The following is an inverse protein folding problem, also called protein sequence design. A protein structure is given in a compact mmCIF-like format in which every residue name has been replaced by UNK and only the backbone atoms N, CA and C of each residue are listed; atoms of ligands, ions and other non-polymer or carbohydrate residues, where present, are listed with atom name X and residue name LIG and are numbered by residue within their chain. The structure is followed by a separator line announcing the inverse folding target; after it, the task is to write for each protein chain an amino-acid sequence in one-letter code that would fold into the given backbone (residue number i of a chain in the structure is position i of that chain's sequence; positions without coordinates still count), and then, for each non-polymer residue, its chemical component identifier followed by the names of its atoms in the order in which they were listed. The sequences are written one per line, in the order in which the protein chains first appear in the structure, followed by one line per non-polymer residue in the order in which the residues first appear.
data_IF_695661901683
#
_entry.id   IF_695661901683
#
_cell.length_a   1.000
_cell.length_b   1.000
_cell.length_c   1.000
_cell.angle_alpha   90.00
_cell.angle_beta   90.00
_cell.angle_gamma   90.00
#
_symmetry.space_group_name_H-M   'P 1'
#
loop_
_entity.id
_entity.type
_entity.pdbx_description
1 polymer ?
#
# COMPACT_ATOMS: atom_id res chain seq x y z
N UNK A 1 0.59 13.64 -1.34
CA UNK A 1 0.53 12.17 -1.60
C UNK A 1 1.73 11.92 -2.61
N UNK A 2 2.46 10.69 -2.96
CA UNK A 2 3.02 10.91 -3.45
C UNK A 2 2.90 9.06 -4.53
N UNK A 3 2.98 9.11 -6.01
CA UNK A 3 2.51 8.55 -6.82
C UNK A 3 4.24 7.77 -7.31
N UNK A 4 4.08 6.59 -7.25
CA UNK A 4 4.98 5.75 -7.86
C UNK A 4 5.14 4.65 -8.80
N UNK A 5 5.25 4.87 -10.07
CA UNK A 5 4.94 3.94 -11.24
C UNK A 5 5.41 2.98 -11.59
N UNK A 6 7.16 3.58 -11.73
CA UNK A 6 8.52 2.31 -12.35
C UNK A 6 9.93 3.20 -11.53
N UNK A 7 11.16 1.83 -11.95
CA UNK A 7 11.83 2.68 -11.39
C UNK A 7 12.49 3.76 -11.63
N UNK A 8 12.07 4.67 -12.23
CA UNK A 8 12.77 6.09 -12.57
C UNK A 8 11.88 6.92 -11.22
N UNK A 9 10.65 6.55 -10.96
CA UNK A 9 10.24 7.16 -10.43
C UNK A 9 10.53 6.82 -8.17
N UNK A 10 10.49 5.83 -8.53
CA UNK A 10 11.90 4.80 -7.15
C UNK A 10 12.91 5.69 -7.13
N UNK A 11 13.37 5.67 -8.51
CA UNK A 11 15.19 6.60 -8.13
C UNK A 11 14.96 8.23 -7.71
N UNK A 12 13.59 8.78 -8.41
CA UNK A 12 13.44 9.92 -8.08
C UNK A 12 13.01 9.97 -6.34
N UNK A 13 12.05 9.54 -5.75
CA UNK A 13 11.32 9.79 -4.52
C UNK A 13 12.67 9.18 -3.39
N UNK A 14 13.62 8.57 -3.92
CA UNK A 14 14.42 7.97 -2.85
C UNK A 14 15.82 9.54 -2.99
N UNK A 15 15.92 10.26 -3.99
CA UNK A 15 16.83 11.41 -3.95
C UNK A 15 16.03 12.30 -3.11
N UNK A 16 14.40 12.47 -2.87
CA UNK A 16 14.33 13.70 -2.21
C UNK A 16 14.22 13.28 -0.61
N UNK A 17 14.25 14.98 -0.07
CA UNK A 17 14.40 15.29 1.51
C UNK A 17 13.01 15.11 1.78
N UNK A 18 12.60 13.46 1.67
CA UNK A 18 11.62 13.15 3.10
C UNK A 18 11.80 12.01 4.17
N UNK A 19 10.75 12.52 4.91
CA UNK A 19 11.52 11.74 6.22
C UNK A 19 12.30 10.31 6.18
N UNK A 20 13.60 10.11 6.74
CA UNK A 20 14.34 9.10 6.48
C UNK A 20 13.94 7.78 6.92
N UNK A 21 12.84 7.71 7.39
CA UNK A 21 11.83 6.15 8.16
C UNK A 21 10.93 5.97 6.72
N UNK A 22 10.61 6.51 6.00
CA UNK A 22 9.99 6.40 4.94
C UNK A 22 10.54 6.05 3.76
N UNK A 23 11.57 6.85 3.46
CA UNK A 23 12.88 6.46 2.38
C UNK A 23 13.04 4.63 3.25
N UNK A 24 13.61 4.44 4.47
CA UNK A 24 14.44 3.27 4.47
C UNK A 24 12.97 2.47 4.47
N UNK A 25 11.86 2.29 4.59
CA UNK A 25 10.84 1.63 4.32
C UNK A 25 10.53 1.41 2.41
N UNK A 26 10.32 2.54 1.92
CA UNK A 26 10.59 2.13 0.63
C UNK A 26 11.64 1.30 0.11
N UNK A 27 13.08 1.75 0.55
CA UNK A 27 14.18 0.96 -0.18
C UNK A 27 13.76 -0.42 0.38
N UNK A 28 13.38 -0.83 1.25
CA UNK A 28 12.82 -2.24 1.71
C UNK A 28 12.04 -2.77 0.43
N UNK A 29 10.71 -2.05 0.42
CA UNK A 29 9.80 -2.31 -0.72
C UNK A 29 10.57 -2.45 -1.93
N UNK A 30 11.24 -1.91 -2.27
CA UNK A 30 11.46 -1.73 -3.68
C UNK A 30 12.37 -2.68 -4.25
N UNK A 31 13.35 -3.08 -3.26
CA UNK A 31 14.25 -4.49 -3.03
C UNK A 31 13.65 -5.28 -3.16
N UNK A 32 12.17 -5.62 -2.37
CA UNK A 32 11.73 -6.68 -2.82
C UNK A 32 10.90 -7.55 -3.87
N UNK A 33 11.09 -6.10 -4.71
CA UNK A 33 10.18 -6.21 -6.43
C UNK A 33 11.50 -7.42 -7.00
N UNK A 34 12.19 -7.36 -6.74
CA UNK A 34 13.20 -8.37 -7.63
C UNK A 34 13.46 -9.19 -7.00
N UNK A 35 12.80 -10.44 -7.38
CA UNK A 35 13.20 -12.24 -6.70
C UNK A 35 13.66 -12.59 -8.23
N UNK A 36 14.19 -14.01 -7.40
CA UNK A 36 14.71 -14.94 -7.84
C UNK A 36 13.75 -15.60 -9.33
N UNK A 37 12.55 -15.12 -9.52
CA UNK A 37 11.46 -15.60 -10.40
C UNK A 37 11.44 -14.51 -11.51
N UNK A 38 11.64 -13.32 -11.16
CA UNK A 38 11.00 -11.98 -11.86
C UNK A 38 11.34 -10.80 -11.13
N UNK A 39 11.54 -9.79 -11.94
CA UNK A 39 11.85 -8.16 -11.33
C UNK A 39 10.49 -7.48 -12.27
N UNK A 40 9.41 -7.34 -10.64
CA UNK A 40 8.40 -6.56 -10.56
C UNK A 40 8.09 -4.56 -10.74
N UNK A 41 9.50 -4.54 -10.61
CA UNK A 41 9.71 -3.19 -10.27
C UNK A 41 8.99 -2.29 -11.01
N UNK A 42 8.44 -2.98 -12.55
CA UNK A 42 7.62 -1.31 -13.67
C UNK A 42 6.74 -2.02 -13.68
N UNK A 43 6.29 -3.13 -12.80
CA UNK A 43 4.58 -3.67 -12.74
C UNK A 43 3.82 -3.52 -11.65
N UNK A 44 4.31 -2.79 -10.33
CA UNK A 44 4.20 -2.58 -8.71
C UNK A 44 4.02 -1.19 -9.09
N UNK A 45 3.14 -0.26 -8.86
CA UNK A 45 2.54 1.16 -8.48
C UNK A 45 2.23 0.61 -6.55
N UNK A 46 3.32 2.72 -6.12
CA UNK A 46 3.40 2.63 -5.05
C UNK A 46 2.73 3.82 -4.70
N UNK A 47 1.30 3.71 -3.47
CA UNK A 47 0.59 5.04 -3.49
C UNK A 47 0.96 5.36 -1.87
N UNK A 48 2.07 6.50 -1.25
CA UNK A 48 2.00 7.27 -0.27
C UNK A 48 1.03 8.30 -0.21
N UNK A 49 0.31 7.91 0.85
CA UNK A 49 -0.59 8.83 1.56
C UNK A 49 -0.16 9.42 2.84
N UNK A 50 -0.05 10.96 2.65
CA UNK A 50 0.94 12.01 3.64
C UNK A 50 -0.20 12.63 4.44
N UNK A 51 0.20 13.42 5.64
CA UNK A 51 -0.48 13.99 6.23
C UNK A 51 -1.36 15.11 4.97
N UNK A 52 -2.38 15.65 4.90
CA UNK A 52 -3.43 16.58 4.06
C UNK A 52 -3.72 16.00 3.23
N UNK A 53 -3.53 14.79 2.53
CA UNK A 53 -4.08 14.25 1.41
C UNK A 53 -5.64 13.76 1.81
N UNK A 54 -6.59 13.88 0.39
CA UNK A 54 -7.72 13.30 1.12
C UNK A 54 -8.37 11.91 0.64
N UNK A 55 -9.29 11.37 0.79
CA UNK A 55 -9.77 9.75 0.48
C UNK A 55 -10.34 10.15 -1.24
N UNK A 56 -10.84 11.93 -1.17
CA UNK A 56 -10.79 11.85 -2.52
C UNK A 56 -9.23 11.93 -3.62
N UNK A 57 -8.88 12.35 -3.25
CA UNK A 57 -7.09 13.05 -3.75
C UNK A 57 -6.77 10.56 -3.67
N UNK A 58 -7.26 10.05 -3.38
CA UNK A 58 -7.01 8.43 -3.20
C UNK A 58 -7.49 7.86 -4.35
N UNK A 59 -9.00 8.31 -4.14
CA UNK A 59 -10.08 8.11 -5.86
C UNK A 59 -9.61 8.76 -7.26
N UNK A 60 -9.04 9.43 -6.81
CA UNK A 60 -8.12 10.53 -8.56
C UNK A 60 -7.23 9.30 -8.58
N UNK A 61 -6.68 8.71 -7.87
CA UNK A 61 -5.75 8.20 -8.70
C UNK A 61 -5.75 6.65 -8.61
N UNK A 62 -6.43 6.57 -7.70
CA UNK A 62 -6.34 5.02 -7.59
C UNK A 62 -8.00 4.23 -8.97
N UNK A 63 -8.80 5.33 -8.39
CA UNK A 63 -10.66 5.16 -9.14
C UNK A 63 -11.39 4.61 -8.14
N UNK A 64 -10.62 3.96 -6.67
CA UNK A 64 -11.08 3.30 -5.93
C UNK A 64 -10.82 4.09 -4.45
N UNK A 65 -12.25 4.29 -3.58
CA UNK A 65 -11.69 4.76 -2.08
C UNK A 65 -11.22 2.67 -1.36
N UNK A 66 -9.93 2.76 -0.67
CA UNK A 66 -9.92 1.85 0.39
C UNK A 66 -10.41 1.52 1.47
N UNK A 67 -11.40 2.88 1.64
CA UNK A 67 -11.84 2.64 3.23
C UNK A 67 -13.32 2.27 2.52
N UNK A 68 -13.86 1.98 1.47
CA UNK A 68 -15.28 1.71 0.87
C UNK A 68 -14.67 0.28 0.47
N UNK A 69 -15.74 -1.01 1.14
CA UNK A 69 -15.71 -1.88 0.42
C UNK A 69 -16.86 -1.91 -0.89
N UNK A 70 -16.48 -1.84 -1.89
CA UNK A 70 -17.26 -2.10 -3.26
C UNK A 70 -18.45 -2.86 -3.52
N UNK A 71 -18.69 -4.05 -3.15
CA UNK A 71 -19.09 -5.07 -2.84
C UNK A 71 -20.54 -4.50 -1.96
N UNK A 72 -20.20 -4.32 -0.64
CA UNK A 72 -21.66 -3.99 0.27
C UNK A 72 -21.68 -2.47 0.84
N UNK A 73 -20.69 -1.66 0.43
CA UNK A 73 -20.84 -0.29 0.31
C UNK A 73 -20.09 -0.18 2.02
N UNK A 74 -19.73 -0.87 3.08
CA UNK A 74 -19.60 -0.78 4.20
C UNK A 74 -18.18 0.08 4.24
N UNK A 75 -18.17 0.61 5.24
CA UNK A 75 -16.70 1.82 5.50
C UNK A 75 -16.16 1.52 6.45
N UNK A 76 -14.59 2.07 6.37
CA UNK A 76 -13.49 1.63 6.85
C UNK A 76 -14.31 2.65 8.48
N UNK A 77 -14.15 1.57 10.05
CA UNK A 77 -14.69 1.91 11.16
C UNK A 77 -16.52 1.12 11.64
N UNK A 78 -16.65 0.40 10.49
CA UNK A 78 -18.07 -0.29 10.39
C UNK A 78 -17.92 -1.09 11.20
N UNK A 79 -18.86 -1.95 11.76
CA UNK A 79 -18.56 -3.35 12.54
C UNK A 79 -18.18 -4.31 11.73
N UNK A 80 -19.09 -3.81 10.59
CA UNK A 80 -19.22 -5.09 9.52
C UNK A 80 -17.74 -4.84 7.96
N UNK A 81 -17.43 -3.85 8.22
CA UNK A 81 -15.99 -3.23 7.09
C UNK A 81 -15.19 -4.85 7.44
N UNK A 82 -15.40 -5.00 6.12
CA UNK A 82 -14.06 -5.72 5.45
C UNK A 82 -13.19 -5.51 4.54
N UNK A 83 -12.18 -5.04 4.49
CA UNK A 83 -10.97 -4.62 3.56
C UNK A 83 -11.78 -5.23 2.09
N UNK A 84 -11.54 -5.35 0.82
CA UNK A 84 -11.51 -5.68 -0.38
C UNK A 84 -10.22 -6.06 -0.68
N UNK A 85 -9.11 -5.33 -0.40
CA UNK A 85 -7.84 -5.78 -0.54
C UNK A 85 -7.19 -6.19 0.63
N UNK A 86 -6.30 -7.00 0.70
CA UNK A 86 -5.82 -7.96 2.03
C UNK A 86 -4.01 -7.13 1.97
N UNK A 87 -4.13 -7.39 3.08
CA UNK A 87 -2.32 -7.05 3.75
C UNK A 87 -1.83 -8.18 4.18
N UNK A 88 -0.70 -8.44 3.46
CA UNK A 88 0.09 -9.16 3.37
C UNK A 88 1.22 -8.56 4.45
N UNK A 89 1.77 -9.15 5.83
CA UNK A 89 2.57 -8.49 6.63
C UNK A 89 3.84 -9.63 6.52
N UNK A 90 5.40 -9.57 6.25
CA UNK A 90 6.24 -10.23 6.06
C UNK A 90 6.59 -10.21 7.80
N UNK A 91 6.49 -11.14 8.21
CA UNK A 91 7.29 -11.61 9.47
C UNK A 91 7.88 -12.95 9.79
N UNK A 92 9.31 -12.79 9.89
CA UNK A 92 9.82 -13.85 9.95
C UNK A 92 10.34 -14.60 9.22
N UNK A 93 9.81 -14.49 7.93
CA UNK A 93 10.02 -15.25 6.37
C UNK A 93 8.97 -15.63 6.42
N UNK A 94 7.76 -15.44 7.08
CA UNK A 94 6.11 -15.76 6.66
C UNK A 94 5.45 -14.82 6.03
N UNK A 95 4.49 -14.98 5.63
CA UNK A 95 3.38 -13.93 5.44
C UNK A 95 2.21 -14.34 5.63
N UNK A 96 1.98 -13.33 6.63
CA UNK A 96 1.02 -13.10 7.59
C UNK A 96 -0.21 -12.87 6.88
N UNK A 97 -1.45 -13.38 6.34
CA UNK A 97 -2.80 -12.24 6.47
C UNK A 97 -3.27 -12.57 7.58
N UNK A 98 -3.43 -11.12 8.17
CA UNK A 98 -3.59 -11.23 9.52
C UNK A 98 -5.29 -11.50 9.41
N UNK A 99 -5.91 -12.52 10.42
CA UNK A 99 -7.25 -12.65 9.59
C UNK A 99 -8.38 -12.00 9.65
N UNK A 100 -9.08 -11.84 8.49
CA UNK A 100 -10.02 -10.65 8.27
C UNK A 100 -11.36 -10.63 9.35
N UNK A 101 -10.97 -9.74 10.28
CA UNK A 101 -12.03 -9.83 11.35
C UNK A 101 -13.29 -9.93 11.34
N UNK A 102 -13.80 -10.90 12.32
CA UNK A 102 -14.86 -11.08 12.33
C UNK A 102 -14.87 -10.77 13.70
N UNK A 103 -16.23 -10.13 14.57
CA UNK A 103 -15.94 -10.13 16.41
C UNK A 103 -15.84 -11.48 16.67
N UNK A 104 -14.72 -11.87 17.49
CA UNK A 104 -14.32 -12.89 18.14
C UNK A 104 -12.91 -13.63 18.17
N UNK A 105 -12.10 -12.97 18.86
CA UNK A 105 -10.96 -13.51 20.03
C UNK A 105 -11.26 -13.25 21.43
#
# INVERSE_FOLDING_TARGET
MITIYDRADMAYVLARDLDPRLIDLLRRRFAALVTPYGDLTDWTEFIVVEPGDTEADVERELGFSPLVNPIDGSRFGAPTFQPFWDHLISAAGYFEQPPRGGPGC
#
